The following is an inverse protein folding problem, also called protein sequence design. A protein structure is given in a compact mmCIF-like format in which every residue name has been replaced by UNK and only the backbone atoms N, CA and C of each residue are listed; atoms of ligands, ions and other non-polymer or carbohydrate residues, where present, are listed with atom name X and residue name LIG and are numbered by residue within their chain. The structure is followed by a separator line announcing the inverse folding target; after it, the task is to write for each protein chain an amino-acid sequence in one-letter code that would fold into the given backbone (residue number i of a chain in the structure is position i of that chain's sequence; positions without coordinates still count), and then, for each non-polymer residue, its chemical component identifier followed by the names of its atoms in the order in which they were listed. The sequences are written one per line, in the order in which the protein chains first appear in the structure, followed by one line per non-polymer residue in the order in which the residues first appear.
data_IF_637271841510
#
_entry.id   IF_637271841510
#
_cell.length_a   1.000
_cell.length_b   1.000
_cell.length_c   1.000
_cell.angle_alpha   90.00
_cell.angle_beta   90.00
_cell.angle_gamma   90.00
#
_symmetry.space_group_name_H-M   'P 1'
#
loop_
_entity.id
_entity.type
_entity.pdbx_description
1 polymer ?
#
# COMPACT_ATOMS: atom_id res chain seq x y z
N UNK A 1 -17.56 -8.44 -51.28
CA UNK A 1 -16.53 -9.52 -50.69
C UNK A 1 -15.54 -8.47 -49.13
N UNK A 2 -16.26 -9.08 -48.06
CA UNK A 2 -15.61 -8.83 -46.76
C UNK A 2 -14.47 -7.25 -47.15
N UNK A 3 -15.33 -6.56 -46.14
CA UNK A 3 -14.13 -5.32 -45.49
C UNK A 3 -14.24 -6.03 -44.26
N UNK A 4 -12.78 -6.31 -44.00
CA UNK A 4 -12.04 -6.37 -43.05
C UNK A 4 -12.02 -5.16 -41.72
N UNK A 5 -12.78 -4.94 -40.94
CA UNK A 5 -12.66 -3.98 -39.93
C UNK A 5 -11.73 -4.41 -38.68
N UNK A 6 -10.15 -4.04 -38.79
CA UNK A 6 -9.03 -4.45 -37.83
C UNK A 6 -9.22 -3.85 -36.48
N UNK A 7 -10.27 -3.87 -35.85
CA UNK A 7 -10.51 -3.67 -34.02
C UNK A 7 -9.09 -3.51 -34.43
N UNK A 8 -7.50 -2.39 -33.74
CA UNK A 8 -6.58 -2.64 -33.33
C UNK A 8 -7.00 -2.42 -31.76
N UNK A 9 -7.56 -3.16 -30.79
CA UNK A 9 -7.30 -2.49 -29.37
C UNK A 9 -5.99 -2.67 -28.87
N UNK A 10 -6.31 -1.23 -28.84
CA UNK A 10 -4.69 -0.62 -28.07
C UNK A 10 -5.02 -0.68 -26.57
N UNK A 11 -4.91 -1.60 -25.97
CA UNK A 11 -5.09 -1.84 -24.72
C UNK A 11 -3.99 -1.48 -23.90
N UNK A 12 -4.06 0.12 -23.75
CA UNK A 12 -3.47 1.01 -23.14
C UNK A 12 -3.33 0.36 -21.45
N UNK A 13 -1.66 -0.37 -21.14
CA UNK A 13 -1.33 -0.94 -20.20
C UNK A 13 -1.89 0.57 -19.48
N UNK A 14 -2.38 1.00 -18.43
CA UNK A 14 -2.60 2.19 -18.00
C UNK A 14 -1.13 1.80 -16.39
N UNK A 15 -0.24 3.04 -17.02
CA UNK A 15 1.08 3.17 -16.11
C UNK A 15 0.05 3.37 -14.65
N UNK A 16 0.25 2.52 -13.65
CA UNK A 16 0.11 3.19 -12.57
C UNK A 16 -0.33 1.85 -11.87
N UNK A 17 -0.80 2.24 -10.66
CA UNK A 17 -1.05 0.71 -9.45
C UNK A 17 -2.56 0.22 -9.76
N UNK A 18 -2.29 -0.67 -9.84
CA UNK A 18 -3.76 -1.72 -9.46
C UNK A 18 -4.41 -1.96 -8.04
N UNK A 19 -5.72 -2.01 -8.30
CA UNK A 19 -6.74 -1.67 -6.65
C UNK A 19 -6.89 -3.45 -6.89
N UNK A 20 -6.49 -4.08 -6.10
CA UNK A 20 -6.65 -5.58 -5.87
C UNK A 20 -7.31 -5.85 -4.34
N UNK A 21 -7.90 -6.53 -3.94
CA UNK A 21 -8.65 -7.02 -2.21
C UNK A 21 -7.27 -7.30 -1.75
N UNK A 22 -6.84 -6.70 -0.78
CA UNK A 22 -5.67 -7.17 0.31
C UNK A 22 -6.77 -8.02 1.02
N UNK A 23 -5.86 -9.56 1.64
CA UNK A 23 -5.70 -10.63 2.01
C UNK A 23 -3.97 -10.62 2.55
N UNK A 24 -3.51 -9.93 3.78
CA UNK A 24 -1.99 -10.27 4.17
C UNK A 24 -1.98 -10.51 5.91
N UNK A 25 -1.33 -11.58 6.14
CA UNK A 25 -1.19 -11.86 8.06
C UNK A 25 -0.76 -10.44 8.21
N UNK A 26 -1.07 -9.71 9.53
CA UNK A 26 -0.30 -8.97 10.70
C UNK A 26 0.88 -9.93 11.16
N UNK A 27 1.87 -8.67 11.37
CA UNK A 27 3.12 -9.50 11.80
C UNK A 27 3.02 -9.88 12.96
N UNK A 28 2.58 -9.19 14.08
CA UNK A 28 2.65 -9.84 15.21
C UNK A 28 1.98 -10.93 15.85
N UNK A 29 0.45 -10.79 15.73
CA UNK A 29 -0.23 -12.49 16.02
C UNK A 29 -0.66 -13.14 14.65
N UNK A 30 -0.40 -12.68 13.67
CA UNK A 30 -0.69 -13.58 12.44
C UNK A 30 -2.28 -13.65 11.62
N UNK A 31 -2.69 -12.75 12.28
CA UNK A 31 -4.49 -12.86 12.15
C UNK A 31 -4.27 -12.26 10.78
N UNK A 32 -5.09 -12.47 10.26
CA UNK A 32 -5.57 -12.23 8.64
C UNK A 32 -6.54 -11.36 8.49
N UNK A 33 -5.94 -9.90 7.63
CA UNK A 33 -6.08 -9.02 7.48
C UNK A 33 -7.10 -9.04 6.09
N UNK A 34 -8.64 -8.77 5.93
CA UNK A 34 -9.17 -9.04 4.83
C UNK A 34 -9.45 -7.53 4.25
N UNK A 35 -9.46 -6.87 3.30
CA UNK A 35 -9.81 -5.65 2.78
C UNK A 35 -10.44 -5.41 1.34
N UNK A 36 -11.61 -5.36 0.81
CA UNK A 36 -12.57 -4.95 -0.18
C UNK A 36 -12.66 -3.80 -0.18
N UNK A 37 -11.52 -3.25 -1.16
CA UNK A 37 -11.51 -1.57 -1.01
C UNK A 37 -12.72 -1.33 -1.32
N UNK A 38 -13.39 -1.88 -2.73
CA UNK A 38 -14.95 -1.42 -3.53
C UNK A 38 -15.84 -1.13 -2.16
N UNK A 39 -15.70 -1.80 -1.27
CA UNK A 39 -17.14 -1.70 -0.09
C UNK A 39 -16.52 -1.40 0.79
N UNK A 40 -15.46 -0.65 0.98
CA UNK A 40 -14.80 -0.10 2.41
C UNK A 40 -15.77 1.57 2.31
N UNK A 41 -15.88 2.08 3.06
CA UNK A 41 -16.61 3.43 3.35
C UNK A 41 -15.58 4.45 4.44
N UNK A 42 -14.33 3.71 4.23
CA UNK A 42 -13.10 4.48 5.06
C UNK A 42 -12.44 5.39 3.89
N UNK A 43 -11.25 5.27 4.41
CA UNK A 43 -10.32 6.38 3.42
C UNK A 43 -8.92 5.43 3.91
N UNK A 44 -8.24 4.57 3.29
CA UNK A 44 -7.43 3.71 3.49
C UNK A 44 -6.01 3.99 3.05
N UNK A 45 -5.31 4.04 3.89
CA UNK A 45 -3.79 4.61 3.51
C UNK A 45 -2.67 3.33 3.53
N UNK A 46 -2.57 2.78 2.41
CA UNK A 46 -1.30 1.97 2.29
C UNK A 46 -0.12 2.57 1.85
N UNK A 47 0.83 1.90 2.95
CA UNK A 47 2.34 2.43 2.78
C UNK A 47 3.16 1.07 2.79
N UNK A 48 4.02 0.88 1.87
CA UNK A 48 4.89 -0.33 1.44
C UNK A 48 6.49 0.51 1.74
N UNK A 49 6.73 -0.84 2.28
CA UNK A 49 8.09 -0.64 3.22
C UNK A 49 9.03 -1.67 3.20
N UNK A 50 9.99 -2.05 3.36
CA UNK A 50 11.29 -2.85 4.22
C UNK A 50 11.91 -2.87 4.81
N UNK A 51 12.81 -3.31 5.98
CA UNK A 51 13.79 -3.30 6.96
C UNK A 51 14.99 -2.28 6.39
N UNK A 52 15.47 -2.56 5.71
CA UNK A 52 16.67 -2.30 4.24
C UNK A 52 16.21 -1.07 3.59
N UNK A 53 14.99 -0.24 3.83
CA UNK A 53 14.35 0.53 2.96
C UNK A 53 14.90 2.16 3.41
N UNK A 54 16.00 2.51 3.03
CA UNK A 54 16.78 4.27 4.37
C UNK A 54 15.62 5.07 4.11
N UNK A 55 15.06 5.40 2.97
CA UNK A 55 14.37 6.31 2.24
C UNK A 55 12.53 5.99 3.28
N UNK A 56 12.12 4.90 3.55
CA UNK A 56 11.26 4.30 4.53
C UNK A 56 11.64 5.09 5.31
N UNK A 57 12.62 5.16 6.10
CA UNK A 57 12.90 5.51 7.77
C UNK A 57 12.27 7.38 7.64
N UNK A 58 13.00 7.67 6.84
CA UNK A 58 12.64 9.32 6.13
C UNK A 58 11.33 9.53 6.23
N UNK A 59 10.34 8.77 5.83
CA UNK A 59 9.05 8.98 5.92
C UNK A 59 8.50 9.13 6.98
N UNK A 60 8.99 7.85 8.04
CA UNK A 60 8.07 7.92 9.15
C UNK A 60 7.52 8.90 9.81
N UNK A 61 8.10 9.91 10.12
CA UNK A 61 7.31 11.27 10.76
C UNK A 61 6.19 11.62 10.05
N UNK A 62 6.46 11.69 8.55
CA UNK A 62 5.51 12.17 7.47
C UNK A 62 3.98 11.35 7.64
N UNK A 63 4.33 9.56 7.38
CA UNK A 63 3.20 9.17 8.14
C UNK A 63 2.96 9.60 9.30
N UNK A 64 3.39 9.76 10.29
CA UNK A 64 2.72 9.97 12.00
C UNK A 64 2.18 11.19 11.51
N UNK A 65 2.56 12.57 11.16
CA UNK A 65 2.11 13.73 11.04
C UNK A 65 0.94 13.58 9.90
N UNK A 66 0.28 12.52 8.63
CA UNK A 66 -0.97 12.83 8.02
C UNK A 66 -1.45 11.54 8.66
N UNK A 67 -1.22 10.84 9.54
CA UNK A 67 -2.15 9.86 9.97
C UNK A 67 -3.01 10.96 11.66
N UNK A 68 -1.73 11.90 12.36
CA UNK A 68 -2.69 12.29 12.99
C UNK A 68 -3.29 13.75 12.44
N UNK A 69 -3.47 14.05 11.32
CA UNK A 69 -3.91 14.93 10.40
C UNK A 69 -5.24 14.77 10.03
N UNK A 70 -5.24 13.26 9.69
CA UNK A 70 -6.27 12.52 8.67
C UNK A 70 -7.29 12.23 9.45
N UNK A 71 -8.94 12.36 8.56
CA UNK A 71 -10.11 12.53 9.01
C UNK A 71 -10.40 10.81 9.86
N UNK A 72 -11.41 11.10 10.81
CA UNK A 72 -11.61 10.40 11.66
C UNK A 72 -11.80 8.56 11.21
N UNK A 73 -12.84 8.45 10.04
CA UNK A 73 -12.56 7.44 8.97
C UNK A 73 -11.61 7.10 8.13
N UNK A 74 -10.13 7.15 8.83
CA UNK A 74 -8.98 6.40 7.67
C UNK A 74 -8.48 5.51 8.49
N UNK A 75 -8.24 4.47 8.01
CA UNK A 75 -7.16 3.31 8.03
C UNK A 75 -5.64 3.33 7.75
N UNK A 76 -4.73 3.24 8.39
CA UNK A 76 -3.37 3.43 8.18
C UNK A 76 -2.97 1.36 8.18
N UNK A 77 -2.49 1.09 6.85
CA UNK A 77 -1.60 -0.10 7.01
C UNK A 77 -0.10 0.34 6.53
N UNK A 78 0.68 -0.67 7.07
CA UNK A 78 1.98 -0.63 6.80
C UNK A 78 2.59 -2.24 5.83
N UNK A 79 2.42 -2.54 4.88
CA UNK A 79 2.77 -3.53 4.18
C UNK A 79 4.35 -3.62 4.11
N UNK A 80 4.81 -4.77 4.73
CA UNK A 80 6.21 -4.83 4.80
C UNK A 80 6.21 -5.91 3.85
N UNK A 81 6.86 -5.60 2.64
CA UNK A 81 7.24 -6.46 0.87
C UNK A 81 8.39 -6.63 1.07
N UNK A 82 8.54 -8.08 1.43
CA UNK A 82 9.92 -8.75 1.44
C UNK A 82 11.06 -9.36 2.48
N UNK A 83 9.69 -8.85 3.85
CA UNK A 83 10.71 -9.15 5.03
C UNK A 83 10.34 -10.24 5.96
N UNK A 84 11.04 -11.12 6.78
CA UNK A 84 10.51 -12.26 7.09
C UNK A 84 10.17 -11.29 8.44
N UNK A 85 8.82 -11.72 9.66
CA UNK A 85 8.45 -11.54 10.78
C UNK A 85 9.58 -10.97 11.73
N UNK A 86 11.22 -11.86 11.92
CA UNK A 86 12.24 -11.62 12.48
C UNK A 86 12.25 -10.07 11.76
N UNK A 87 12.89 -9.80 10.96
CA UNK A 87 13.19 -8.56 10.43
C UNK A 87 12.34 -7.38 10.39
N UNK A 88 10.86 -7.71 10.80
CA UNK A 88 10.04 -6.75 11.17
C UNK A 88 10.24 -6.41 12.60
N UNK A 89 9.81 -6.99 13.17
CA UNK A 89 10.46 -7.26 15.11
C UNK A 89 11.27 -6.30 15.25
N UNK A 90 12.90 -6.66 14.50
CA UNK A 90 13.95 -6.25 14.63
C UNK A 90 13.96 -4.36 14.37
N UNK A 91 13.25 -3.95 13.47
CA UNK A 91 13.02 -3.07 12.82
C UNK A 91 12.14 -1.88 13.45
N UNK A 92 11.11 -2.38 14.01
CA UNK A 92 10.23 -1.35 14.53
C UNK A 92 10.70 -1.13 15.59
N UNK A 93 11.73 -2.18 16.81
CA UNK A 93 11.74 -1.96 17.96
C UNK A 93 12.44 -0.74 18.43
N UNK A 94 13.40 -0.17 16.59
CA UNK A 94 13.85 1.12 16.80
C UNK A 94 13.47 2.15 15.79
N UNK A 95 11.97 1.42 15.28
CA UNK A 95 11.37 2.74 14.29
C UNK A 95 10.26 2.44 14.70
N UNK A 96 9.06 2.70 15.48
CA UNK A 96 8.18 2.49 15.86
C UNK A 96 6.75 2.80 15.13
N UNK A 97 5.88 1.72 13.94
CA UNK A 97 5.02 2.54 13.29
C UNK A 97 3.56 2.19 14.64
N UNK A 98 2.96 3.65 14.31
CA UNK A 98 1.47 3.59 15.01
C UNK A 98 0.59 3.42 14.50
N UNK A 99 0.59 1.95 13.57
CA UNK A 99 -0.15 1.69 12.75
C UNK A 99 0.01 0.33 12.83
N UNK A 100 -1.51 -0.10 12.26
CA UNK A 100 -0.76 -1.89 11.54
C UNK A 100 -0.40 -2.46 10.78
N UNK A 101 0.61 -3.39 10.90
CA UNK A 101 1.52 -3.51 9.70
C UNK A 101 1.00 -5.51 9.72
N UNK A 102 1.32 -5.22 7.94
CA UNK A 102 1.02 -6.76 7.70
C UNK A 102 2.43 -6.80 6.92
N UNK A 103 2.56 -8.30 6.50
CA UNK A 103 3.80 -8.85 6.32
C UNK A 103 2.71 -9.16 4.22
N UNK A 104 3.94 -9.13 3.62
CA UNK A 104 4.26 -9.54 1.95
C UNK A 104 5.26 -10.16 1.65
N UNK A 105 5.44 -11.18 2.69
CA UNK A 105 6.62 -11.78 2.62
C UNK A 105 7.17 -12.09 1.57
N UNK A 106 6.55 -12.95 0.77
CA UNK A 106 6.83 -13.40 -0.86
C UNK A 106 6.57 -11.62 -2.07
N UNK A 107 6.37 -10.77 -1.46
CA UNK A 107 5.99 -9.57 -2.31
C UNK A 107 4.80 -9.79 -3.36
N UNK A 108 4.63 -11.33 -2.87
CA UNK A 108 3.08 -11.24 -3.98
C UNK A 108 2.02 -10.34 -4.49
N UNK A 109 1.64 -9.39 -3.06
CA UNK A 109 0.81 -8.78 -3.16
C UNK A 109 1.04 -7.22 -3.84
N UNK A 110 2.21 -6.88 -3.25
CA UNK A 110 3.10 -5.72 -3.84
C UNK A 110 3.14 -5.90 -4.65
N UNK A 111 3.82 -6.89 -5.81
CA UNK A 111 4.02 -6.88 -6.92
C UNK A 111 2.68 -7.63 -8.04
N UNK A 112 1.52 -7.65 -7.29
CA UNK A 112 0.47 -8.01 -8.23
C UNK A 112 -0.14 -6.55 -8.30
N UNK A 113 -0.21 -5.65 -7.42
CA UNK A 113 -0.64 -4.33 -7.62
C UNK A 113 0.25 -3.53 -8.54
N UNK A 114 1.85 -3.75 -8.52
CA UNK A 114 2.50 -2.93 -9.80
C UNK A 114 3.51 -2.16 -8.51
N UNK A 115 3.31 -2.49 -7.28
CA UNK A 115 4.26 -1.86 -6.14
C UNK A 115 5.59 -2.49 -6.68
N UNK A 116 6.87 -1.86 -7.73
CA UNK A 116 8.20 -2.44 -7.88
C UNK A 116 9.25 -2.01 -6.99
N UNK A 117 9.11 -0.72 -6.56
CA UNK A 117 10.20 -0.69 -5.50
C UNK A 117 9.41 0.62 -4.01
N UNK A 118 10.34 0.65 -3.41
CA UNK A 118 9.99 1.44 -2.14
C UNK A 118 10.62 2.70 -2.00
N UNK A 119 10.27 3.44 -0.80
CA UNK A 119 9.16 3.64 -0.61
C UNK A 119 7.63 3.37 -1.42
N UNK A 120 6.52 3.30 -1.43
CA UNK A 120 5.52 3.68 -1.57
C UNK A 120 4.37 3.87 -1.03
N UNK A 121 3.53 4.90 -1.17
CA UNK A 121 2.35 5.06 -0.95
C UNK A 121 1.10 5.17 -1.32
N UNK A 122 0.03 4.36 -1.39
CA UNK A 122 -1.09 4.80 -1.83
C UNK A 122 -2.26 5.28 -0.77
N UNK A 123 -3.60 5.83 -1.46
CA UNK A 123 -4.19 6.59 -0.75
C UNK A 123 -5.62 5.80 -1.53
N UNK A 124 -6.25 5.29 -1.19
CA UNK A 124 -7.92 4.61 -1.34
C UNK A 124 -8.85 4.99 -1.02
N UNK A 125 -10.10 5.62 -1.74
CA UNK A 125 -11.26 6.24 -0.91
C UNK A 125 -12.15 5.03 -1.94
N UNK A 126 -13.42 4.68 -1.30
CA UNK A 126 -14.44 4.07 -2.27
C UNK A 126 -13.84 3.62 -3.27
N UNK A 127 -13.02 2.53 -3.37
CA UNK A 127 -12.08 1.38 -4.49
C UNK A 127 -11.39 2.51 -5.33
N UNK A 128 -11.57 3.64 -5.35
CA UNK A 128 -10.51 4.58 -5.99
C UNK A 128 -8.95 5.13 -5.31
N UNK A 129 -7.99 4.54 -5.71
CA UNK A 129 -6.45 5.40 -5.56
C UNK A 129 -6.83 7.00 -5.97
N UNK A 130 -6.95 7.27 -4.87
CA UNK A 130 -6.57 9.19 -5.16
C UNK A 130 -5.29 9.89 -4.77
N UNK A 131 -4.54 9.08 -3.97
CA UNK A 131 -3.25 9.35 -4.82
C UNK A 131 -2.01 8.08 -4.94
N UNK A 132 -1.22 8.44 -5.27
CA UNK A 132 0.28 7.26 -5.23
C UNK A 132 1.36 8.10 -5.60
N UNK A 133 2.28 7.67 -4.47
CA UNK A 133 3.40 8.71 -4.63
C UNK A 133 4.60 7.72 -3.90
N UNK A 134 6.13 7.99 -3.79
CA UNK A 134 7.22 7.39 -3.04
C UNK A 134 7.25 8.18 -2.07
N UNK A 135 6.76 9.31 -1.56
CA UNK A 135 6.23 9.82 -0.25
C UNK A 135 4.88 10.33 0.08
N UNK A 136 4.79 10.07 1.41
CA UNK A 136 3.42 10.56 1.62
C UNK A 136 3.00 12.29 1.15
N UNK A 137 1.67 12.48 0.59
CA UNK A 137 1.25 13.74 1.08
C UNK A 137 1.34 14.35 2.41
N UNK A 138 1.03 15.74 2.33
CA UNK A 138 1.22 16.40 3.61
C UNK A 138 -0.39 15.94 4.37
N UNK A 139 -1.68 15.92 3.46
CA UNK A 139 -2.63 15.98 4.12
C UNK A 139 -3.34 15.00 3.00
N UNK A 140 -4.51 14.73 3.31
CA UNK A 140 -5.61 13.75 2.79
C UNK A 140 -6.63 15.15 2.73
N UNK A 141 -7.10 15.28 1.22
CA UNK A 141 -8.71 16.01 1.09
C UNK A 141 -8.98 15.14 0.14
#
# INVERSE_FOLDING_TARGET
MKFIFVFLIFTSQALGYEIKNLELSRYDNGEKVKIDFSQSDETIVLNFWASWCTSCIEELPLLHALKNTSPAKTKFYAISAGDTKKKIKKFIKKNPFHYEILMDADKAYSKSIGVESLPVTLIIRQGKIIYSGHRPPKSIN
#
